data_IF_029021651608
#
_entry.id   IF_029021651608
#
_cell.length_a   1.000
_cell.length_b   1.000
_cell.length_c   1.000
_cell.angle_alpha   90.00
_cell.angle_beta   90.00
_cell.angle_gamma   90.00
#
_symmetry.space_group_name_H-M   'P 1'
#
loop_
_entity.id
_entity.type
_entity.pdbx_description
1 polymer ?
#
# COMPACT_ATOMS: atom_id res chain seq x y z
N UNK A 1 -15.10 6.75 -6.03
CA UNK A 1 -15.09 5.63 -5.76
C UNK A 1 -13.18 5.35 -6.00
N UNK A 2 -12.68 4.92 -5.06
CA UNK A 2 -11.30 4.69 -5.22
C UNK A 2 -10.95 3.48 -5.22
N UNK A 3 -10.17 2.56 -5.79
CA UNK A 3 -9.53 0.92 -5.80
C UNK A 3 -8.15 0.90 -4.93
N UNK A 4 -8.03 0.07 -4.03
CA UNK A 4 -7.12 0.03 -3.16
C UNK A 4 -6.54 -1.75 -3.82
N UNK A 5 -5.35 -1.75 -4.16
CA UNK A 5 -4.70 -2.88 -4.62
C UNK A 5 -3.41 -3.18 -3.62
N UNK A 6 -3.04 -4.06 -3.93
CA UNK A 6 -1.86 -4.37 -3.16
C UNK A 6 -1.31 -5.92 -3.62
N UNK A 7 -0.17 -6.27 -2.98
CA UNK A 7 0.92 -7.55 -3.58
C UNK A 7 0.15 -8.59 -2.29
N UNK A 8 -0.36 -8.18 -1.45
CA UNK A 8 -0.17 -9.42 0.04
C UNK A 8 1.48 -9.20 0.29
N UNK A 9 1.51 -10.14 1.54
CA UNK A 9 2.97 -10.65 1.39
C UNK A 9 3.25 -12.01 1.19
N UNK A 10 4.43 -12.52 0.66
CA UNK A 10 5.12 -13.94 0.76
C UNK A 10 4.51 -15.14 1.62
N UNK A 11 4.56 -14.92 2.48
CA UNK A 11 4.34 -15.68 3.93
C UNK A 11 2.82 -16.12 3.15
N UNK A 12 1.91 -15.29 3.46
CA UNK A 12 0.53 -14.95 2.79
C UNK A 12 0.03 -15.93 1.48
N UNK A 13 0.62 -15.86 0.95
CA UNK A 13 0.39 -15.80 -0.89
C UNK A 13 1.40 -17.11 -0.34
N UNK A 14 1.99 -18.01 0.22
CA UNK A 14 2.45 -19.41 0.04
C UNK A 14 1.47 -20.30 0.81
N UNK A 15 0.76 -19.78 1.59
CA UNK A 15 -0.44 -20.21 2.20
C UNK A 15 -1.78 -19.82 1.63
N UNK A 16 -1.88 -19.87 0.41
CA UNK A 16 -2.66 -20.35 -0.68
C UNK A 16 -1.89 -20.89 -1.53
N UNK A 17 -0.74 -21.14 -1.97
CA UNK A 17 -0.26 -21.68 -2.86
C UNK A 17 0.32 -20.91 -4.38
N UNK A 18 0.34 -19.95 -4.02
CA UNK A 18 0.57 -18.36 -4.60
C UNK A 18 1.93 -18.08 -4.45
N UNK A 19 2.40 -18.44 -5.89
CA UNK A 19 4.19 -17.94 -6.26
C UNK A 19 3.75 -16.31 -5.94
N UNK A 20 5.87 -16.18 -5.06
CA UNK A 20 5.61 -14.88 -4.97
C UNK A 20 7.27 -14.29 -5.71
N UNK A 21 7.14 -14.66 -6.88
CA UNK A 21 8.04 -14.13 -7.66
C UNK A 21 8.27 -13.06 -8.10
N UNK A 22 9.17 -12.17 -8.30
CA UNK A 22 9.17 -10.60 -8.86
C UNK A 22 7.79 -10.16 -8.72
N UNK A 23 7.53 -9.18 -7.43
CA UNK A 23 6.51 -8.87 -6.84
C UNK A 23 6.24 -7.58 -8.00
N UNK A 24 7.28 -6.93 -7.43
CA UNK A 24 7.69 -5.37 -8.52
C UNK A 24 7.05 -5.55 -9.66
N UNK A 25 7.93 -6.77 -10.52
CA UNK A 25 7.41 -6.71 -11.92
C UNK A 25 5.67 -6.97 -11.78
N UNK A 26 5.50 -8.10 -11.36
CA UNK A 26 3.92 -8.45 -10.88
C UNK A 26 3.04 -7.26 -10.76
N UNK A 27 3.28 -6.36 -10.04
CA UNK A 27 2.96 -4.84 -9.79
C UNK A 27 2.52 -4.02 -11.17
N UNK A 28 3.60 -3.86 -12.27
CA UNK A 28 3.78 -3.40 -12.68
C UNK A 28 3.09 -3.79 -14.34
N UNK A 29 3.11 -5.12 -14.61
CA UNK A 29 2.25 -5.88 -15.44
C UNK A 29 0.73 -5.92 -15.04
N UNK A 30 0.75 -5.86 -13.63
CA UNK A 30 -1.02 -6.00 -13.69
C UNK A 30 -1.38 -4.50 -13.59
N UNK A 31 -0.74 -3.68 -13.26
CA UNK A 31 -1.25 -2.08 -13.27
C UNK A 31 -1.62 -2.02 -15.18
N UNK A 32 -0.53 -2.43 -15.43
CA UNK A 32 -0.32 -2.62 -17.43
C UNK A 32 -1.87 -2.96 -17.70
N UNK A 33 -2.43 -4.01 -16.76
CA UNK A 33 -3.71 -4.42 -17.67
C UNK A 33 -5.01 -3.33 -17.00
N UNK A 34 -4.67 -3.19 -15.51
CA UNK A 34 -5.86 -2.73 -14.77
C UNK A 34 -6.34 -1.23 -15.69
N UNK A 35 -5.03 -0.25 -15.64
CA UNK A 35 -5.31 0.93 -16.01
C UNK A 35 -6.04 1.24 -17.29
N UNK A 36 -5.67 0.65 -18.39
CA UNK A 36 -6.46 0.73 -19.57
C UNK A 36 -7.82 0.38 -19.62
N UNK A 37 -8.04 -0.94 -18.84
CA UNK A 37 -9.19 -1.50 -18.65
C UNK A 37 -10.08 -0.46 -17.86
N UNK A 38 -9.95 0.30 -16.88
CA UNK A 38 -10.28 1.34 -16.23
C UNK A 38 -10.33 2.75 -17.43
N UNK A 39 -9.76 2.74 -17.89
CA UNK A 39 -9.45 4.14 -18.65
C UNK A 39 -10.62 3.91 -20.09
N UNK A 40 -9.72 2.61 -20.46
CA UNK A 40 -10.74 2.82 -22.17
C UNK A 40 -11.68 1.73 -22.52
N UNK A 41 -11.66 0.69 -21.32
CA UNK A 41 -12.36 -0.56 -21.11
C UNK A 41 -12.05 -1.37 -21.91
N UNK A 42 -10.39 -1.36 -23.12
CA UNK A 42 -10.64 -3.10 -23.05
C UNK A 42 -8.36 -3.02 -22.81
N UNK A 43 -7.86 -3.93 -22.82
CA UNK A 43 -6.38 -4.47 -23.00
C UNK A 43 -6.00 -5.38 -23.35
N UNK A 44 -4.86 -5.05 -24.16
CA UNK A 44 -3.84 -6.50 -24.85
C UNK A 44 -3.01 -6.32 -24.35
N UNK A 45 -2.23 -7.41 -23.51
CA UNK A 45 -1.14 -7.43 -22.67
C UNK A 45 -0.65 -8.02 -22.70
N UNK A 46 0.70 -8.85 -22.88
CA UNK A 46 1.48 -9.58 -22.88
C UNK A 46 2.65 -9.35 -22.06
N UNK A 47 2.78 -10.22 -20.83
CA UNK A 47 3.98 -9.91 -19.88
C UNK A 47 4.93 -11.00 -19.31
N UNK A 48 5.62 -11.11 -18.44
CA UNK A 48 6.24 -12.23 -18.06
C UNK A 48 5.85 -12.81 -17.05
N UNK A 49 4.88 -12.60 -16.38
CA UNK A 49 4.02 -12.46 -15.18
C UNK A 49 2.79 -12.65 -15.12
N UNK A 50 1.95 -11.45 -16.09
CA UNK A 50 0.62 -11.77 -16.49
C UNK A 50 0.44 -11.55 -17.99
N UNK A 51 -0.54 -11.91 -18.11
CA UNK A 51 -0.94 -11.86 -19.98
C UNK A 51 -2.61 -11.87 -19.86
N UNK A 52 -3.21 -10.35 -20.57
CA UNK A 52 -4.46 -10.14 -20.67
C UNK A 52 -5.02 -10.01 -21.89
N UNK A 53 -5.90 -10.46 -22.34
CA UNK A 53 -6.63 -9.53 -23.70
C UNK A 53 -7.82 -9.69 -23.31
N UNK A 54 -8.68 -8.74 -23.17
CA UNK A 54 -10.22 -8.12 -22.65
C UNK A 54 -10.59 -6.96 -23.04
N UNK A 55 -12.13 -6.98 -23.32
CA UNK A 55 -12.74 -5.77 -23.41
C UNK A 55 -13.97 -5.99 -22.33
N UNK A 56 -14.26 -4.79 -21.82
CA UNK A 56 -15.01 -4.90 -21.15
C UNK A 56 -16.54 -4.04 -21.02
N UNK A 57 -17.20 -3.86 -20.54
CA UNK A 57 -18.56 -3.02 -20.57
C UNK A 57 -18.10 -1.69 -19.37
N UNK A 58 -17.72 -0.42 -19.79
CA UNK A 58 -17.46 0.75 -19.06
C UNK A 58 -18.60 1.86 -19.34
N UNK A 59 -18.85 2.27 -18.02
CA UNK A 59 -19.87 2.90 -17.38
C UNK A 59 -19.51 4.43 -18.20
N UNK A 60 -20.27 5.57 -18.65
CA UNK A 60 -19.98 6.98 -18.87
C UNK A 60 -19.30 7.76 -17.31
N UNK A 61 -18.28 8.26 -17.84
CA UNK A 61 -17.49 8.90 -16.53
C UNK A 61 -16.34 8.75 -16.17
N UNK A 62 -15.70 9.29 -15.53
CA UNK A 62 -14.69 9.36 -15.00
C UNK A 62 -13.92 7.99 -14.17
N UNK A 63 -12.99 7.60 -14.58
CA UNK A 63 -12.38 6.23 -13.83
C UNK A 63 -12.42 6.39 -12.47
N UNK A 64 -12.30 5.05 -11.41
CA UNK A 64 -12.08 4.91 -10.45
C UNK A 64 -10.66 5.85 -10.04
N UNK A 65 -10.27 6.76 -8.78
CA UNK A 65 -8.85 6.52 -8.15
C UNK A 65 -8.24 5.17 -8.00
N UNK A 66 -7.09 5.14 -8.21
CA UNK A 66 -6.83 3.85 -7.97
C UNK A 66 -5.13 4.37 -6.75
N UNK A 67 -5.06 3.06 -6.10
CA UNK A 67 -4.11 3.43 -5.17
C UNK A 67 -3.49 2.04 -4.31
N UNK A 68 -2.25 2.12 -4.72
CA UNK A 68 -1.31 0.97 -4.05
C UNK A 68 -0.90 0.52 -2.84
N UNK A 69 -1.17 -0.47 -2.15
CA UNK A 69 -0.78 -0.81 -1.00
C UNK A 69 1.44 -0.16 -1.23
N UNK A 70 1.87 0.42 -0.90
CA UNK A 70 3.48 0.41 -1.00
C UNK A 70 3.99 1.22 0.09
N UNK A 71 4.86 0.06 0.77
CA UNK A 71 6.19 0.63 2.00
C UNK A 71 7.48 0.58 1.10
N UNK A 72 8.05 -0.43 0.40
CA UNK A 72 9.39 0.02 -0.05
C UNK A 72 9.37 0.62 -1.39
N UNK A 73 10.78 0.91 -1.25
CA UNK A 73 11.06 2.01 -2.36
C UNK A 73 10.57 1.93 -3.43
N UNK A 74 10.76 0.72 -3.98
CA UNK A 74 10.36 0.15 -5.11
C UNK A 74 9.06 0.40 -5.56
N UNK A 75 7.81 -0.12 -4.59
CA UNK A 75 6.81 -0.32 -4.55
C UNK A 75 6.16 1.37 -4.98
N UNK A 76 6.80 1.79 -4.06
CA UNK A 76 5.94 3.17 -4.12
C UNK A 76 7.06 4.51 -5.57
N UNK A 77 7.93 3.93 -5.89
CA UNK A 77 8.18 4.25 -7.21
C UNK A 77 6.84 3.75 -8.46
N UNK A 78 6.68 2.72 -8.27
CA UNK A 78 5.59 1.98 -9.18
C UNK A 78 3.98 3.08 -9.04
N UNK A 79 3.76 3.06 -7.33
CA UNK A 79 2.94 4.11 -7.26
C UNK A 79 2.81 5.27 -7.90
N UNK A 80 3.59 6.04 -7.48
CA UNK A 80 3.82 7.48 -8.00
C UNK A 80 4.22 7.49 -9.55
N UNK A 81 4.75 6.46 -10.02
CA UNK A 81 4.47 6.62 -11.30
C UNK A 81 3.36 6.39 -12.48
N UNK A 82 2.35 5.08 -11.76
CA UNK A 82 1.46 4.75 -12.21
C UNK A 82 0.27 4.67 -11.88
N UNK A 83 -0.16 5.37 -10.65
CA UNK A 83 -1.68 5.56 -9.56
C UNK A 83 -1.53 6.78 -9.05
N UNK A 84 -2.64 6.68 -8.73
CA UNK A 84 -3.41 7.84 -7.89
C UNK A 84 -2.67 8.32 -6.81
N UNK A 85 -1.87 7.13 -5.95
CA UNK A 85 -1.22 7.35 -4.59
C UNK A 85 -1.03 5.73 -3.92
N UNK A 86 -0.37 6.14 -2.84
CA UNK A 86 -0.59 4.95 -1.96
C UNK A 86 -1.82 4.82 -0.77
N UNK A 87 -1.87 3.44 0.10
CA UNK A 87 -2.17 3.44 1.05
C UNK A 87 -1.30 2.37 1.91
N UNK A 88 -1.22 3.07 3.47
CA UNK A 88 -0.45 2.57 3.97
C UNK A 88 -0.94 1.92 5.48
N UNK A 89 -0.91 0.90 5.88
CA UNK A 89 -1.29 0.14 7.15
C UNK A 89 0.04 0.35 8.08
N UNK A 90 -0.13 0.82 9.52
CA UNK A 90 1.20 0.94 10.50
C UNK A 90 2.75 1.21 10.04
N UNK A 91 2.07 2.46 9.35
CA UNK A 91 3.34 3.62 9.28
C UNK A 91 2.59 4.66 10.03
N UNK A 92 4.04 5.08 10.91
CA UNK A 92 3.90 6.46 11.71
C UNK A 92 4.24 7.75 10.96
N UNK A 93 3.74 9.25 11.52
CA UNK A 93 3.91 10.00 10.99
C UNK A 93 5.42 10.41 10.84
N UNK A 94 6.64 10.25 11.32
CA UNK A 94 7.84 10.51 10.53
C UNK A 94 8.53 9.44 9.44
N UNK A 95 8.19 8.27 9.87
CA UNK A 95 8.39 7.25 8.59
C UNK A 95 7.39 8.21 7.08
N UNK A 96 6.13 8.70 6.87
CA UNK A 96 5.40 8.88 6.05
C UNK A 96 6.48 10.34 5.47
N UNK A 97 6.36 11.41 6.54
CA UNK A 97 7.54 12.33 6.10
C UNK A 97 8.88 12.22 5.61
N UNK A 98 9.50 11.50 6.03
CA UNK A 98 10.71 11.10 5.52
C UNK A 98 10.73 10.12 4.44
N UNK A 99 10.25 8.94 4.89
CA UNK A 99 10.43 7.86 3.82
C UNK A 99 9.38 7.82 2.38
N UNK A 100 8.12 7.73 2.89
CA UNK A 100 6.75 7.58 2.01
C UNK A 100 6.52 9.24 0.54
N UNK A 101 6.90 10.48 1.69
CA UNK A 101 6.25 11.38 0.37
C UNK A 101 7.78 11.80 0.00
N UNK A 102 8.59 11.54 0.14
CA UNK A 102 9.53 11.69 -0.67
C UNK A 102 9.72 11.24 -2.24
N UNK A 103 9.79 9.76 -1.24
CA UNK A 103 9.73 8.58 -2.87
C UNK A 103 8.95 8.56 -3.65
N UNK A 104 7.16 8.70 -3.01
CA UNK A 104 6.36 8.62 -4.06
C UNK A 104 6.24 10.15 -4.88
N UNK A 105 6.52 11.08 -4.52
CA UNK A 105 6.69 12.69 -4.51
C UNK A 105 7.27 12.28 -5.80
N UNK A 106 8.80 12.06 -5.73
CA UNK A 106 10.11 12.26 -6.82
C UNK A 106 9.57 11.18 -7.76
N UNK A 107 8.73 10.20 -7.70
CA UNK A 107 8.29 9.49 -8.78
C UNK A 107 7.46 9.57 -9.47
N UNK A 108 6.78 10.36 -9.25
CA UNK A 108 5.21 11.28 -9.57
C UNK A 108 5.75 12.45 -10.52
N UNK A 109 6.46 13.30 -9.99
CA UNK A 109 7.08 14.64 -10.20
C UNK A 109 7.84 14.39 -11.92
N UNK A 110 8.90 12.99 -11.86
CA UNK A 110 9.81 12.59 -12.83
C UNK A 110 9.06 11.79 -13.62
N UNK A 111 7.88 11.40 -13.49
CA UNK A 111 6.57 11.12 -14.76
C UNK A 111 5.70 12.14 -15.25
N UNK A 112 5.99 13.78 -14.59
CA UNK A 112 5.13 14.82 -14.78
C UNK A 112 3.59 14.50 -14.18
N UNK A 113 3.38 13.32 -13.30
CA UNK A 113 2.34 13.09 -12.73
C UNK A 113 1.61 14.37 -11.69
N UNK A 114 0.42 14.72 -10.95
CA UNK A 114 0.40 15.43 -9.97
C UNK A 114 0.89 14.48 -8.87
N UNK A 115 1.02 15.26 -7.78
CA UNK A 115 1.29 14.84 -6.31
C UNK A 115 0.23 13.50 -5.93
N UNK A 116 0.88 12.08 -5.60
CA UNK A 116 -0.25 11.73 -5.21
C UNK A 116 -0.72 11.30 -3.72
N UNK A 117 -1.51 11.02 -3.65
CA UNK A 117 -2.65 11.01 -2.51
C UNK A 117 -1.75 10.30 -1.78
N UNK A 118 -1.50 9.75 -0.31
CA UNK A 118 -1.52 8.95 0.64
C UNK A 118 -2.15 9.13 1.81
N UNK A 119 -2.39 7.95 1.72
CA UNK A 119 -3.58 7.45 3.00
C UNK A 119 -3.19 6.60 4.11
N UNK A 120 -2.98 6.92 5.01
CA UNK A 120 -2.77 6.12 6.48
C UNK A 120 -3.77 5.93 7.09
N UNK A 121 -3.20 4.64 7.79
CA UNK A 121 -4.55 3.49 8.17
C UNK A 121 -3.78 2.92 9.57
N UNK A 122 -3.78 3.69 10.90
CA UNK A 122 -3.85 3.10 12.42
C UNK A 122 -5.13 3.35 13.28
N UNK A 123 -4.98 2.51 14.06
CA UNK A 123 -5.48 2.11 14.84
C UNK A 123 -6.15 3.29 15.94
N UNK A 124 -7.07 3.84 16.11
CA UNK A 124 -7.50 4.69 16.90
C UNK A 124 -8.29 4.24 18.21
N UNK A 125 -8.59 4.92 19.37
CA UNK A 125 -9.36 4.48 20.44
C UNK A 125 -9.01 5.88 21.36
N UNK A 126 -10.23 6.03 22.38
CA UNK A 126 -10.56 6.68 23.51
C UNK A 126 -10.55 5.79 24.26
N UNK A 127 -9.95 5.54 25.25
CA UNK A 127 -9.67 4.82 26.56
C UNK A 127 -9.01 5.17 27.57
N UNK A 128 -9.16 5.33 28.78
CA UNK A 128 -8.97 5.08 30.10
C UNK A 128 -7.66 4.47 30.51
N UNK A 129 -7.32 3.67 29.68
CA UNK A 129 -6.12 2.17 30.04
C UNK A 129 -5.48 2.63 28.45
N UNK A 130 -4.72 3.26 28.10
CA UNK A 130 -4.05 3.86 26.78
C UNK A 130 -3.23 2.13 26.56
N UNK A 131 -1.87 1.91 27.76
CA UNK A 131 -0.77 1.07 27.92
C UNK A 131 -1.59 -0.56 27.67
N UNK A 132 -2.80 -0.48 28.44
CA UNK A 132 -3.34 -2.32 27.92
C UNK A 132 -4.01 -2.24 26.90
N UNK A 133 -4.34 -1.32 25.88
CA UNK A 133 -4.91 -1.45 24.92
C UNK A 133 -3.73 -1.42 23.71
N UNK A 134 -2.49 -0.69 23.64
CA UNK A 134 -1.51 -0.62 23.37
C UNK A 134 -0.72 -2.21 22.74
N UNK A 135 -0.47 -3.15 24.29
CA UNK A 135 -0.45 -4.41 24.77
C UNK A 135 -1.11 -5.32 23.91
N UNK A 136 -2.79 -4.80 24.07
CA UNK A 136 -3.24 -5.99 23.09
C UNK A 136 -3.09 -5.47 21.72
N UNK A 137 -3.21 -4.28 21.41
CA UNK A 137 -3.21 -4.03 19.64
C UNK A 137 -1.61 -4.85 19.31
N UNK A 138 -0.75 -4.70 20.39
CA UNK A 138 0.70 -5.26 19.95
C UNK A 138 1.09 -7.08 19.64
N UNK A 139 -0.06 -7.53 21.12
CA UNK A 139 -0.26 -8.98 20.85
C UNK A 139 -1.04 -9.62 19.60
N UNK A 140 -1.83 -8.73 19.57
CA UNK A 140 -3.19 -9.36 17.87
C UNK A 140 -2.84 -9.05 16.64
N UNK A 141 -1.64 -8.34 16.64
CA UNK A 141 -0.79 -7.41 15.45
C UNK A 141 0.74 -8.28 15.31
N UNK A 142 0.90 -9.38 16.50
CA UNK A 142 2.60 -9.48 16.37
C UNK A 142 3.44 -9.90 15.29
N UNK A 143 2.36 -10.27 14.53
CA UNK A 143 2.25 -11.00 13.38
C UNK A 143 3.12 -10.18 11.67
N UNK A 144 2.41 -8.60 12.19
CA UNK A 144 2.85 -7.76 11.21
C UNK A 144 4.64 -7.11 11.79
N UNK A 145 4.73 -7.24 12.81
CA UNK A 145 5.83 -7.17 13.50
C UNK A 145 7.07 -7.99 12.83
N UNK A 146 6.89 -9.11 12.86
CA UNK A 146 7.75 -10.08 12.02
C UNK A 146 7.79 -10.14 10.44
N UNK A 147 7.42 -9.18 9.40
CA UNK A 147 6.74 -8.95 8.36
C UNK A 147 8.10 -8.01 7.93
N UNK A 148 9.02 -8.81 6.95
CA UNK A 148 10.50 -7.77 6.86
C UNK A 148 9.83 -6.23 6.26
N UNK A 149 8.67 -6.16 5.63
CA UNK A 149 8.17 -5.07 5.06
C UNK A 149 7.87 -3.65 6.84
N UNK A 150 7.33 -4.03 7.34
CA UNK A 150 6.53 -3.56 8.34
C UNK A 150 7.63 -3.12 9.11
N UNK A 151 8.58 -4.20 9.79
CA UNK A 151 9.56 -3.75 10.65
C UNK A 151 10.82 -2.62 10.00
N UNK A 152 10.59 -2.68 8.90
CA UNK A 152 11.97 -1.97 8.00
C UNK A 152 10.97 -0.51 8.64
N UNK A 153 9.69 -0.42 8.16
CA UNK A 153 8.73 0.99 8.68
C UNK A 153 9.19 1.05 10.48
N UNK A 154 8.95 0.15 11.11
CA UNK A 154 9.01 0.40 12.45
C UNK A 154 10.35 1.01 12.85
N UNK A 155 11.40 0.68 12.16
CA UNK A 155 13.26 0.55 12.54
C UNK A 155 12.99 2.01 11.99
N UNK A 156 12.59 3.12 11.00
CA UNK A 156 12.63 4.02 10.52
C UNK A 156 11.71 5.11 11.61
N UNK A 157 10.61 4.39 12.05
CA UNK A 157 9.84 5.15 12.61
C UNK A 157 10.31 5.64 14.15
N UNK A 158 11.01 4.50 14.30
CA UNK A 158 11.76 4.22 16.06
C UNK A 158 10.67 3.70 16.48
N UNK A 159 9.80 2.93 16.66
CA UNK A 159 8.93 1.77 17.46
C UNK A 159 9.38 0.24 17.26
N UNK A 160 9.01 -0.25 18.08
CA UNK A 160 9.39 -1.61 18.02
C UNK A 160 8.05 -2.37 17.58
N UNK A 161 6.71 -2.15 17.77
CA UNK A 161 5.41 -2.87 17.69
C UNK A 161 4.65 -2.07 17.43
N UNK A 162 3.45 -2.86 16.73
CA UNK A 162 2.29 -2.13 16.55
C UNK A 162 1.24 -1.24 17.21
N UNK A 163 1.41 -1.75 18.44
CA UNK A 163 0.67 -1.27 19.57
C UNK A 163 1.60 0.26 19.73
N UNK A 164 2.67 0.89 19.21
CA UNK A 164 3.50 2.21 19.56
C UNK A 164 3.07 3.21 18.46
N UNK A 165 2.26 2.44 17.66
CA UNK A 165 1.68 3.29 16.14
C UNK A 165 0.37 3.80 16.57
N UNK A 166 -0.30 3.18 17.44
CA UNK A 166 -1.71 3.14 18.16
C UNK A 166 -2.48 4.59 18.54
N UNK A 167 -3.25 5.22 17.67
CA UNK A 167 -3.51 6.50 18.75
C UNK A 167 -4.48 6.74 19.31
N UNK A 168 -4.00 6.13 20.68
CA UNK A 168 -4.75 6.16 21.96
C UNK A 168 -4.73 6.59 23.08
N UNK A 169 -5.38 7.61 23.84
CA UNK A 169 -5.84 8.53 24.68
C UNK A 169 -6.67 8.59 25.17
N UNK A 170 -6.92 9.28 26.71
CA UNK A 170 -8.24 9.30 27.01
C UNK A 170 -9.57 11.01 26.48
N UNK A 171 -10.79 10.52 26.67
CA UNK A 171 -11.69 11.91 26.09
C UNK A 171 -11.27 12.69 27.18
N UNK A 172 -10.02 13.76 27.42
CA UNK A 172 -10.32 14.95 27.78
C UNK A 172 -9.87 15.99 26.85
#
# INVERSE_FOLDING_TARGET
>A
LTLGIGLSHEVMMAQLGIGFDKPIRHLREYLSILMPLLEDGKVAFKGETLSCEAEVFRTAGPRPGVVVAALGSQALRVAGTRTDGTTLAWVGPKTIAEHIVPTIAAAAEKAGRVSPRIIATLPICVTNNPAALRNQISKTLSMYGQLPSYKAMFEKEGVSEPGDLALVGSAS
#
